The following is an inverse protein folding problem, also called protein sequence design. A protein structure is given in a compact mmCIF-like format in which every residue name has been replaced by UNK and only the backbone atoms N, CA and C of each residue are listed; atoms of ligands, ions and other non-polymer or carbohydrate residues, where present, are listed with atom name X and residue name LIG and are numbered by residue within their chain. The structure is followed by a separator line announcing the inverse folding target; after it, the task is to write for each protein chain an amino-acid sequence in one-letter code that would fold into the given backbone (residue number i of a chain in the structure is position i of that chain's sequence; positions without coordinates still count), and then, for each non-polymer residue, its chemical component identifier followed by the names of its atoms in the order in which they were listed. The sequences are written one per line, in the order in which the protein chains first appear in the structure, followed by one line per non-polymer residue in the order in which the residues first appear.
data_IF_133603499741
#
_entry.id   IF_133603499741
#
_cell.length_a   1.000
_cell.length_b   1.000
_cell.length_c   1.000
_cell.angle_alpha   90.00
_cell.angle_beta   90.00
_cell.angle_gamma   90.00
#
_symmetry.space_group_name_H-M   'P 1'
#
loop_
_entity.id
_entity.type
_entity.pdbx_description
1 polymer ?
#
# COMPACT_ATOMS: atom_id res chain seq x y z
N UNK A 1 44.15 32.14 29.79
CA UNK A 1 44.52 30.96 29.86
C UNK A 1 43.53 30.15 30.69
N UNK A 2 42.80 29.25 30.44
CA UNK A 2 42.60 28.68 29.22
C UNK A 2 41.23 28.75 28.79
N UNK A 3 40.93 28.68 28.20
CA UNK A 3 39.64 27.71 26.73
C UNK A 3 39.61 26.62 26.90
N UNK A 4 38.72 25.96 27.73
CA UNK A 4 39.01 24.58 26.73
C UNK A 4 36.62 24.42 26.46
N UNK A 5 37.02 24.70 25.34
CA UNK A 5 35.60 24.21 24.42
C UNK A 5 35.73 22.91 24.08
N UNK A 6 34.68 22.04 24.74
CA UNK A 6 34.51 20.77 24.38
C UNK A 6 33.37 21.32 23.27
N UNK A 7 33.77 21.00 21.88
CA UNK A 7 32.75 20.84 20.98
C UNK A 7 32.33 19.50 20.76
N UNK A 8 31.53 19.21 21.35
CA UNK A 8 30.66 17.93 20.48
C UNK A 8 30.88 17.41 18.85
N UNK A 9 30.84 16.53 18.61
CA UNK A 9 30.88 16.39 17.30
C UNK A 9 29.15 16.13 16.39
N UNK A 10 29.05 17.00 15.96
CA UNK A 10 27.56 16.72 15.48
C UNK A 10 26.90 15.70 14.51
N UNK A 11 26.90 14.72 15.20
CA UNK A 11 26.71 13.42 14.46
C UNK A 11 26.02 13.38 13.04
N UNK A 12 26.27 13.00 12.43
CA UNK A 12 25.91 12.69 10.48
C UNK A 12 24.42 12.10 11.12
N UNK A 13 23.24 13.19 10.99
CA UNK A 13 21.64 12.74 10.73
C UNK A 13 22.17 11.85 9.95
N UNK A 14 21.73 10.29 9.89
CA UNK A 14 21.33 9.46 9.08
C UNK A 14 20.25 9.63 8.68
N UNK A 15 20.28 9.89 7.59
CA UNK A 15 18.72 10.14 6.43
C UNK A 15 18.57 8.63 6.78
N UNK A 16 17.33 8.08 7.57
CA UNK A 16 16.66 6.82 7.73
C UNK A 16 15.79 6.72 6.56
N UNK A 17 16.87 6.64 5.08
CA UNK A 17 15.79 6.25 4.23
C UNK A 17 15.70 4.73 4.13
N UNK A 18 14.73 4.21 4.61
CA UNK A 18 13.64 3.36 5.43
C UNK A 18 13.99 2.59 4.18
N UNK A 19 14.21 1.25 3.64
CA UNK A 19 14.07 0.28 2.32
C UNK A 19 13.12 0.43 1.99
N UNK A 20 12.50 1.16 1.14
CA UNK A 20 11.41 0.16 0.19
C UNK A 20 11.04 -0.61 0.59
N UNK A 21 12.13 -1.72 0.55
CA UNK A 21 12.09 -3.49 1.11
C UNK A 21 10.83 -3.94 2.74
N UNK A 22 11.18 -2.59 3.40
CA UNK A 22 10.58 -2.97 4.89
C UNK A 22 9.14 -3.52 4.63
N UNK A 23 8.45 -3.56 3.82
CA UNK A 23 7.35 -3.21 3.87
C UNK A 23 6.39 -5.04 3.30
N UNK A 24 5.28 -5.33 3.97
CA UNK A 24 4.48 -7.02 3.67
C UNK A 24 4.31 -7.05 2.12
N UNK A 25 5.31 -7.81 1.51
CA UNK A 25 5.03 -8.38 0.37
C UNK A 25 3.42 -8.72 0.13
N UNK A 26 3.08 -7.75 -0.58
CA UNK A 26 1.49 -8.00 -1.34
C UNK A 26 1.23 -9.31 -2.13
N UNK A 27 0.23 -10.09 -1.40
CA UNK A 27 -0.02 -11.68 -2.30
C UNK A 27 -1.49 -11.08 -2.94
N UNK A 28 -1.10 -11.18 -4.31
CA UNK A 28 -2.76 -11.29 -5.54
C UNK A 28 -3.85 -12.52 -5.24
N UNK A 29 -5.07 -11.90 -5.68
CA UNK A 29 -5.98 -13.13 -5.58
C UNK A 29 -6.73 -12.55 -6.40
N UNK A 30 -7.76 -13.77 -6.09
CA UNK A 30 -9.91 -13.29 -7.05
C UNK A 30 -10.50 -13.25 -6.38
N UNK A 31 -11.46 -11.90 -6.06
CA UNK A 31 -12.63 -12.19 -5.59
C UNK A 31 -13.51 -13.49 -5.33
N UNK A 32 -13.64 -14.25 -5.11
CA UNK A 32 -14.29 -15.85 -5.70
C UNK A 32 -16.00 -15.06 -4.93
N UNK A 33 -16.39 -14.55 -3.77
CA UNK A 33 -17.73 -14.25 -3.25
C UNK A 33 -17.75 -13.18 -3.20
N UNK A 34 -18.70 -12.41 -3.29
CA UNK A 34 -19.42 -11.35 -2.02
C UNK A 34 -20.74 -11.47 -1.65
N UNK A 35 -20.81 -11.85 -0.08
CA UNK A 35 -21.61 -11.75 0.45
C UNK A 35 -22.53 -10.09 0.63
N UNK A 36 -23.59 -9.94 0.90
CA UNK A 36 -24.00 -8.57 1.11
C UNK A 36 -25.00 -8.95 2.27
N UNK A 37 -24.99 -9.01 3.42
CA UNK A 37 -26.19 -9.07 4.61
C UNK A 37 -26.24 -7.71 5.70
N UNK A 38 -27.26 -7.48 5.73
CA UNK A 38 -27.72 -6.09 6.45
C UNK A 38 -26.77 -4.57 6.41
N UNK A 39 -26.37 -4.50 5.19
CA UNK A 39 -25.33 -3.34 5.10
C UNK A 39 -23.78 -3.94 4.81
N UNK A 40 -23.52 -5.17 5.71
CA UNK A 40 -22.28 -5.25 5.38
C UNK A 40 -22.01 -6.50 4.36
N UNK A 41 -21.07 -5.49 3.66
CA UNK A 41 -20.28 -6.51 2.46
C UNK A 41 -19.34 -7.34 2.94
N UNK A 42 -19.11 -8.74 2.76
CA UNK A 42 -17.85 -9.69 2.82
C UNK A 42 -17.68 -10.48 1.88
N UNK A 43 -16.47 -11.20 1.78
CA UNK A 43 -16.52 -12.04 1.19
C UNK A 43 -15.15 -12.97 1.60
N UNK A 44 -14.83 -13.71 0.01
CA UNK A 44 -13.52 -14.41 0.09
C UNK A 44 -12.77 -13.75 -1.27
N UNK A 45 -11.63 -13.84 -0.91
CA UNK A 45 -10.68 -13.88 -1.91
C UNK A 45 -9.78 -15.59 -1.92
N UNK A 46 -9.48 -15.67 -3.62
CA UNK A 46 -8.81 -17.04 -4.09
C UNK A 46 -7.67 -16.59 -4.23
N UNK A 47 -6.36 -17.36 -3.74
CA UNK A 47 -5.27 -17.67 -3.90
C UNK A 47 -4.81 -19.13 -4.45
N UNK A 48 -4.30 -19.48 -5.63
CA UNK A 48 -3.99 -20.70 -5.82
C UNK A 48 -5.32 -21.98 -5.02
N UNK A 49 -4.68 -22.50 -3.73
CA UNK A 49 -5.56 -23.36 -3.46
C UNK A 49 -6.43 -22.51 -1.61
N UNK A 50 -5.78 -21.58 -1.15
CA UNK A 50 -6.14 -20.73 -0.24
C UNK A 50 -7.11 -19.57 -0.78
N UNK A 51 -8.01 -19.28 0.69
CA UNK A 51 -8.95 -19.01 0.67
C UNK A 51 -8.89 -17.91 2.25
N UNK A 52 -8.71 -16.24 1.64
CA UNK A 52 -8.98 -15.25 2.69
C UNK A 52 -10.08 -14.85 2.65
N UNK A 53 -10.69 -14.32 4.25
CA UNK A 53 -11.39 -13.53 4.04
C UNK A 53 -11.75 -12.04 3.70
N UNK A 54 -12.24 -11.38 3.31
CA UNK A 54 -12.46 -10.27 3.12
C UNK A 54 -13.58 -9.54 3.97
N UNK A 55 -13.04 -8.53 4.79
CA UNK A 55 -13.75 -7.37 5.45
C UNK A 55 -13.70 -5.92 4.54
N UNK A 56 -14.88 -4.95 4.30
CA UNK A 56 -14.40 -3.79 4.03
C UNK A 56 -13.89 -3.06 4.64
N UNK A 57 -14.00 -3.04 6.34
CA UNK A 57 -13.22 -2.24 7.13
C UNK A 57 -11.55 -2.35 6.81
N UNK A 58 -10.79 -3.70 5.81
CA UNK A 58 -9.54 -3.25 5.67
C UNK A 58 -9.50 -3.30 4.11
N UNK A 59 -10.08 -2.24 3.49
CA UNK A 59 -9.62 -1.83 2.06
C UNK A 59 -9.03 -0.80 2.06
N UNK A 60 -8.15 -1.15 1.09
CA UNK A 60 -7.01 0.07 0.79
C UNK A 60 -7.72 1.03 -0.70
N UNK A 61 -8.32 0.84 -1.09
CA UNK A 61 -9.15 1.24 -2.31
C UNK A 61 -10.14 2.40 -1.77
N UNK A 62 -10.82 2.55 -2.55
CA UNK A 62 -11.82 3.87 -2.76
C UNK A 62 -13.52 2.97 -2.72
N UNK A 63 -13.09 1.97 -3.80
CA UNK A 63 -14.20 1.09 -4.22
C UNK A 63 -14.11 -0.08 -3.61
N UNK A 64 -15.21 -1.02 -3.56
CA UNK A 64 -15.50 -2.02 -2.58
C UNK A 64 -15.04 -3.10 -3.98
N UNK A 65 -14.40 -4.40 -3.74
CA UNK A 65 -14.52 -5.33 -4.58
C UNK A 65 -15.69 -6.01 -5.32
N UNK A 66 -15.31 -6.40 -6.37
CA UNK A 66 -17.06 -7.30 -6.63
C UNK A 66 -16.69 -8.57 -7.36
N UNK A 67 -17.28 -9.69 -7.74
CA UNK A 67 -16.65 -10.95 -7.95
C UNK A 67 -16.23 -11.18 -8.98
N UNK A 68 -15.01 -11.51 -9.70
CA UNK A 68 -13.79 -11.50 -10.19
C UNK A 68 -12.94 -10.85 -10.40
N UNK A 69 -12.92 -9.65 -9.28
CA UNK A 69 -12.35 -8.29 -9.41
C UNK A 69 -10.76 -9.05 -8.73
N UNK A 70 -9.41 -8.64 -9.17
CA UNK A 70 -8.03 -9.00 -8.71
C UNK A 70 -7.62 -7.76 -7.83
N UNK A 71 -7.34 -8.61 -6.52
CA UNK A 71 -7.19 -7.92 -5.72
C UNK A 71 -5.39 -7.97 -5.14
N UNK A 72 -5.11 -7.11 -4.98
CA UNK A 72 -3.48 -7.26 -3.67
C UNK A 72 -4.02 -7.23 -2.29
N UNK A 73 -3.13 -7.88 -1.30
CA UNK A 73 -3.79 -7.75 -0.09
C UNK A 73 -2.36 -8.14 0.70
N UNK A 74 -2.57 -7.61 2.38
CA UNK A 74 -1.36 -8.55 3.06
C UNK A 74 -2.29 -9.83 3.92
N UNK A 75 -2.09 -10.94 4.23
CA UNK A 75 -2.45 -11.65 4.90
C UNK A 75 -2.27 -11.62 6.17
N UNK A 76 -3.07 -11.82 7.08
CA UNK A 76 -3.64 -11.73 8.25
C UNK A 76 -3.87 -13.09 9.00
N UNK A 77 -3.51 -13.15 10.54
CA UNK A 77 -4.60 -13.54 11.07
C UNK A 77 -6.08 -13.72 10.81
N UNK A 78 -6.81 -15.03 11.37
CA UNK A 78 -8.21 -15.22 10.90
C UNK A 78 -8.85 -14.27 12.36
N UNK A 79 -9.92 -13.18 12.03
CA UNK A 79 -10.33 -12.37 12.98
C UNK A 79 -11.18 -13.01 14.07
N UNK A 80 -11.30 -14.64 13.89
CA UNK A 80 -11.81 -15.62 15.14
C UNK A 80 -11.44 -16.45 14.92
N UNK A 81 -10.94 -17.40 16.42
CA UNK A 81 -10.20 -18.83 16.08
C UNK A 81 -11.25 -19.43 15.37
N UNK A 82 -10.32 -20.18 14.86
CA UNK A 82 -10.85 -21.25 13.61
C UNK A 82 -11.47 -20.88 12.28
N UNK A 83 -11.35 -19.25 12.00
CA UNK A 83 -11.22 -18.93 10.71
C UNK A 83 -10.66 -18.71 9.91
N UNK A 84 -10.93 -18.92 8.86
CA UNK A 84 -9.70 -18.66 7.39
C UNK A 84 -9.04 -17.07 7.59
N UNK A 85 -7.73 -17.29 7.47
CA UNK A 85 -6.65 -15.83 7.15
C UNK A 85 -7.36 -15.16 6.73
N UNK A 86 -7.24 -13.63 7.20
CA UNK A 86 -7.93 -12.19 6.72
C UNK A 86 -7.00 -11.67 5.55
N UNK A 87 -7.51 -11.12 4.73
CA UNK A 87 -6.92 -10.47 3.69
C UNK A 87 -7.40 -8.76 4.28
N UNK A 88 -5.89 -7.92 4.31
CA UNK A 88 -5.73 -6.07 4.98
C UNK A 88 -5.39 -5.69 3.72
N UNK A 89 -5.77 -4.35 3.84
CA UNK A 89 -5.26 -3.65 3.09
C UNK A 89 -5.48 -3.58 1.77
N UNK A 90 -6.64 -4.61 1.23
CA UNK A 90 -7.32 -5.05 0.13
C UNK A 90 -7.29 -3.67 -0.86
N UNK A 91 -6.27 -3.53 -1.96
CA UNK A 91 -6.15 -2.90 -3.29
C UNK A 91 -6.82 -3.80 -4.50
N UNK A 92 -7.92 -2.89 -5.11
CA UNK A 92 -8.60 -3.94 -5.98
C UNK A 92 -8.15 -3.29 -6.99
N UNK A 93 -7.36 -4.08 -8.43
CA UNK A 93 -6.86 -3.61 -9.66
C UNK A 93 -8.17 -2.75 -10.41
N UNK A 94 -7.96 -2.02 -10.94
CA UNK A 94 -8.27 -0.90 -11.59
C UNK A 94 -9.41 -0.40 -11.20
N UNK A 95 -8.93 0.21 -9.77
CA UNK A 95 -9.85 0.94 -9.04
C UNK A 95 -9.02 2.03 -8.14
N UNK A 96 -9.67 3.00 -8.13
CA UNK A 96 -8.58 4.28 -7.04
C UNK A 96 -8.81 3.39 -5.90
N UNK A 97 -7.41 4.49 -5.06
CA UNK A 97 -6.57 4.35 -4.03
C UNK A 97 -6.25 5.50 -4.35
N UNK A 98 -6.03 5.75 -2.83
CA UNK A 98 -4.67 6.66 -2.13
C UNK A 98 -3.65 6.30 -1.66
N UNK A 99 -2.25 7.28 -1.76
CA UNK A 99 -0.99 6.82 -1.09
C UNK A 99 -0.38 7.75 -1.21
N UNK A 100 0.74 7.39 -0.14
CA UNK A 100 1.43 8.40 0.43
C UNK A 100 3.17 8.18 -0.23
N UNK A 101 4.04 8.96 -0.86
CA UNK A 101 5.22 8.43 -1.13
C UNK A 101 6.03 8.26 -0.26
N UNK A 102 6.46 7.30 -0.33
CA UNK A 102 7.76 6.60 1.04
C UNK A 102 9.27 6.83 0.65
N UNK A 103 9.11 6.63 -0.97
CA UNK A 103 10.95 6.45 -1.20
C UNK A 103 10.60 6.84 -2.58
N UNK A 104 11.87 7.88 -3.03
CA UNK A 104 11.76 8.65 -4.42
C UNK A 104 12.68 7.67 -4.74
N UNK A 105 13.15 7.06 -6.11
CA UNK A 105 14.02 6.27 -6.56
C UNK A 105 14.89 7.23 -7.14
N UNK A 106 16.62 7.05 -7.03
CA UNK A 106 17.37 8.39 -7.31
C UNK A 106 17.49 8.62 -8.60
N UNK A 107 16.84 8.08 -9.45
CA UNK A 107 16.45 8.42 -11.22
C UNK A 107 15.16 9.71 -11.15
N UNK A 108 14.82 10.15 -9.76
CA UNK A 108 13.58 10.92 -9.94
C UNK A 108 12.29 10.59 -10.75
N UNK A 109 12.61 9.46 -11.58
CA UNK A 109 11.45 9.07 -12.40
C UNK A 109 10.02 8.14 -11.90
N UNK A 110 10.25 7.67 -11.13
CA UNK A 110 10.10 6.68 -10.22
C UNK A 110 9.43 6.86 -8.76
N UNK A 111 8.82 6.43 -8.01
CA UNK A 111 8.86 6.66 -6.69
C UNK A 111 8.23 5.36 -6.16
N UNK A 112 7.87 4.98 -4.56
CA UNK A 112 7.22 4.03 -3.86
C UNK A 112 5.73 4.84 -3.22
N UNK A 113 4.69 4.50 -3.35
CA UNK A 113 3.86 5.03 -2.67
C UNK A 113 3.04 3.41 -1.69
N UNK A 114 2.75 4.15 -0.05
CA UNK A 114 2.74 2.90 0.73
C UNK A 114 1.17 3.51 0.48
N UNK A 115 -0.18 1.95 0.56
CA UNK A 115 -0.82 2.00 0.62
C UNK A 115 -1.81 2.07 1.95
N UNK A 116 -2.48 1.76 2.38
CA UNK A 116 -3.24 1.47 3.69
C UNK A 116 -4.46 0.89 4.32
N UNK A 117 -4.74 0.45 4.60
CA UNK A 117 -6.40 0.45 5.00
C UNK A 117 -6.37 1.00 6.56
N UNK A 118 -8.09 1.19 7.29
CA UNK A 118 -8.46 2.15 7.91
C UNK A 118 -8.13 1.48 9.40
N UNK A 119 -7.06 0.14 9.55
CA UNK A 119 -6.23 -0.31 10.63
C UNK A 119 -5.07 -0.20 11.25
N UNK A 120 -4.13 0.58 9.84
CA UNK A 120 -2.56 0.81 9.51
C UNK A 120 -2.10 -0.76 9.08
N UNK A 121 -2.91 -1.75 8.22
CA UNK A 121 -2.25 -2.49 7.58
C UNK A 121 -1.74 -1.73 6.23
N UNK A 122 -0.74 -1.66 5.81
CA UNK A 122 0.15 -1.30 4.55
C UNK A 122 1.03 -1.78 3.79
N UNK A 123 1.25 -1.82 2.70
CA UNK A 123 2.12 -2.34 1.82
C UNK A 123 2.84 -1.37 0.71
N UNK A 124 3.87 -1.42 0.15
CA UNK A 124 4.39 -0.42 -0.99
C UNK A 124 4.01 -1.00 -2.49
N UNK A 125 3.54 0.19 -2.98
CA UNK A 125 3.46 0.08 -4.64
C UNK A 125 4.69 0.82 -5.79
N UNK A 126 4.66 0.63 -6.58
CA UNK A 126 5.11 1.14 -7.97
C UNK A 126 4.58 2.48 -8.13
N UNK A 127 5.26 3.70 -8.64
CA UNK A 127 5.00 4.66 -9.56
C UNK A 127 5.42 5.12 -10.41
N UNK A 128 5.78 4.76 -11.49
CA UNK A 128 6.32 6.03 -12.95
C UNK A 128 5.50 6.88 -12.53
N UNK A 129 6.72 8.17 -12.36
CA UNK A 129 6.40 9.25 -12.20
C UNK A 129 6.56 10.16 -14.11
N UNK A 130 5.11 10.77 -14.21
CA UNK A 130 5.38 11.97 -14.98
C UNK A 130 6.50 12.63 -15.27
N UNK A 131 6.84 13.01 -16.40
CA UNK A 131 7.42 14.59 -16.74
C UNK A 131 7.04 15.43 -15.49
N UNK A 132 5.70 15.70 -15.81
CA UNK A 132 4.89 17.02 -15.82
C UNK A 132 5.06 16.99 -14.15
N UNK A 133 5.76 15.68 -13.46
CA UNK A 133 5.64 15.75 -11.55
C UNK A 133 6.40 16.16 -11.50
N UNK A 134 7.51 17.17 -11.74
CA UNK A 134 8.60 17.59 -11.22
C UNK A 134 8.31 17.63 -9.61
N UNK A 135 9.39 17.39 -8.34
CA UNK A 135 9.26 17.51 -7.05
C UNK A 135 8.18 16.67 -6.44
N UNK A 136 8.00 15.61 -6.49
CA UNK A 136 7.81 15.11 -5.47
C UNK A 136 8.61 14.55 -4.57
N UNK A 137 7.78 14.67 -3.21
CA UNK A 137 8.48 14.60 -1.68
C UNK A 137 8.18 13.54 -1.20
N UNK A 138 8.81 12.96 -0.40
CA UNK A 138 8.38 12.15 0.82
C UNK A 138 6.91 12.68 1.72
N UNK A 139 6.06 11.83 1.88
CA UNK A 139 4.74 12.13 2.44
C UNK A 139 3.60 12.42 1.70
N UNK A 140 4.01 13.44 0.44
CA UNK A 140 3.35 13.69 -0.71
C UNK A 140 2.15 12.52 -1.01
N UNK A 141 0.73 12.96 -1.09
CA UNK A 141 -0.29 12.02 -1.44
C UNK A 141 -0.57 12.01 -2.76
N UNK A 142 -1.24 10.85 -3.21
CA UNK A 142 -1.76 11.07 -4.51
C UNK A 142 -2.71 10.02 -4.37
N UNK A 143 -4.01 10.39 -4.99
CA UNK A 143 -4.98 9.18 -5.72
C UNK A 143 -4.48 8.67 -7.11
N UNK A 144 -4.47 7.56 -7.31
CA UNK A 144 -4.41 6.99 -8.51
C UNK A 144 -5.35 5.59 -8.72
N UNK A 145 -5.26 4.99 -9.67
CA UNK A 145 -5.75 3.63 -10.65
C UNK A 145 -4.81 2.55 -10.00
N UNK A 146 -5.14 1.74 -9.14
CA UNK A 146 -4.36 0.78 -9.04
C UNK A 146 -4.52 -0.51 -10.31
N UNK A 147 -2.81 -0.86 -10.12
CA UNK A 147 -2.48 -1.46 -11.46
C UNK A 147 -1.60 -2.58 -11.48
N UNK A 148 -1.06 -3.14 -11.87
CA UNK A 148 -0.33 -4.20 -11.47
C UNK A 148 1.29 -4.40 -13.21
N UNK A 149 2.16 -4.08 -13.15
CA UNK A 149 3.76 -4.48 -13.58
C UNK A 149 4.08 -5.87 -13.38
N UNK A 150 5.13 -6.09 -13.95
CA UNK A 150 6.47 -6.68 -14.12
C UNK A 150 6.59 -7.00 -12.50
N UNK A 151 7.36 -5.66 -11.89
CA UNK A 151 7.27 -5.78 -10.43
C UNK A 151 6.31 -5.97 -9.45
N UNK A 152 5.13 -6.02 -9.84
CA UNK A 152 3.94 -6.41 -8.76
C UNK A 152 2.92 -5.34 -8.43
N UNK A 153 2.30 -4.86 -8.07
CA UNK A 153 1.27 -4.34 -8.22
C UNK A 153 1.81 -2.28 -8.17
N UNK A 154 1.11 -1.41 -9.32
CA UNK A 154 1.76 -0.50 -9.36
C UNK A 154 0.33 0.51 -9.27
N UNK A 155 1.03 1.79 -9.22
CA UNK A 155 -0.01 3.08 -9.75
C UNK A 155 0.37 3.40 -10.94
N UNK A 156 -1.42 3.73 -11.46
CA UNK A 156 -1.62 4.51 -13.09
C UNK A 156 -2.22 5.37 -12.59
N UNK A 157 -2.24 6.59 -13.82
CA UNK A 157 -2.70 8.02 -14.06
C UNK A 157 -2.86 8.64 -12.61
N UNK A 158 -1.75 9.25 -11.52
CA UNK A 158 -1.74 9.75 -10.84
C UNK A 158 -1.81 10.96 -10.47
N UNK A 159 -2.70 11.71 -9.53
CA UNK A 159 -3.18 12.48 -9.03
C UNK A 159 -2.83 13.11 -7.91
N UNK A 160 -2.42 14.37 -7.51
CA UNK A 160 -1.76 14.99 -6.66
C UNK A 160 -2.39 15.47 -5.95
N UNK A 161 -2.47 14.64 -4.54
CA UNK A 161 -3.62 15.32 -3.44
C UNK A 161 -3.50 16.21 -2.88
N UNK A 162 -4.53 17.56 -2.66
CA UNK A 162 -3.64 18.67 -2.08
C UNK A 162 -3.99 18.73 -0.24
#
# INVERSE_FOLDING_TARGET
MDQNEHAEPESPMEEQTLPAAAFERPLRGVVSVVYSDAGKDFGYIIRGDEKYYYDPRLLASEERPARGDTVFFVAKPPLKAGGKPTAAAVLVKGKHAAGAVVNVLPSGRACFLQVADGRGHRFNIFMDLPETMSEVTLGKRFRFVASENRRGPSALKPERLA
#
